data_IF_728637112915
#
_entry.id   IF_728637112915
#
_cell.length_a   1.000
_cell.length_b   1.000
_cell.length_c   1.000
_cell.angle_alpha   90.00
_cell.angle_beta   90.00
_cell.angle_gamma   90.00
#
_symmetry.space_group_name_H-M   'P 1'
#
loop_
_entity.id
_entity.type
_entity.pdbx_description
1 polymer ?
#
# COMPACT_ATOMS: atom_id res chain seq x y z
N UNK A 1 -22.65 8.12 4.95
CA UNK A 1 -21.29 8.51 4.84
C UNK A 1 -20.92 9.46 4.18
N UNK A 2 -20.36 10.81 4.32
CA UNK A 2 -20.23 10.87 2.99
C UNK A 2 -18.80 11.52 2.44
N UNK A 3 -18.50 11.06 0.72
CA UNK A 3 -17.58 11.36 0.52
C UNK A 3 -16.71 12.03 0.30
N UNK A 4 -15.10 12.15 0.07
CA UNK A 4 -14.32 13.19 -0.10
C UNK A 4 -14.06 13.06 -1.87
N UNK A 5 -13.97 14.27 -2.58
CA UNK A 5 -14.09 14.33 -3.80
C UNK A 5 -12.44 13.69 -4.12
N UNK A 6 -11.98 12.71 -5.02
CA UNK A 6 -10.99 12.93 -5.55
C UNK A 6 -11.16 12.50 -7.05
N UNK A 7 -9.98 12.88 -8.39
CA UNK A 7 -10.16 12.75 -9.29
C UNK A 7 -8.55 11.96 -9.47
N UNK A 8 -8.73 10.76 -10.20
CA UNK A 8 -7.39 10.37 -10.81
C UNK A 8 -7.27 10.74 -12.22
N UNK A 9 -6.04 10.67 -12.23
CA UNK A 9 -5.72 11.68 -14.04
C UNK A 9 -4.63 10.37 -14.32
N UNK A 10 -5.11 9.44 -14.98
CA UNK A 10 -4.45 8.20 -15.61
C UNK A 10 -3.70 8.23 -16.98
N UNK A 11 -2.68 7.63 -17.14
CA UNK A 11 -1.96 7.44 -18.17
C UNK A 11 -1.59 6.67 -18.80
N UNK A 12 -1.94 5.64 -19.59
CA UNK A 12 -2.18 4.65 -19.87
C UNK A 12 -1.52 4.54 -21.15
N UNK A 13 -1.17 2.73 -21.67
CA UNK A 13 -1.30 2.71 -23.14
C UNK A 13 0.37 2.98 -23.81
N UNK A 14 1.09 3.68 -22.87
CA UNK A 14 2.05 3.93 -23.36
C UNK A 14 3.43 3.33 -24.20
N UNK A 15 3.51 3.22 -25.07
CA UNK A 15 4.04 2.88 -26.52
C UNK A 15 5.46 3.09 -27.38
N UNK A 16 6.47 3.00 -27.52
CA UNK A 16 7.32 3.90 -27.93
C UNK A 16 7.30 3.26 -29.53
N UNK A 17 7.49 4.22 -30.78
CA UNK A 17 8.08 4.12 -31.98
C UNK A 17 8.88 4.76 -32.21
N UNK A 18 10.12 3.99 -32.58
CA UNK A 18 11.44 4.45 -33.21
C UNK A 18 11.74 4.27 -34.57
N UNK A 19 12.02 5.71 -34.59
CA UNK A 19 12.32 5.45 -36.88
C UNK A 19 13.14 4.31 -36.60
N UNK A 20 12.90 3.24 -37.91
CA UNK A 20 14.03 2.06 -38.25
C UNK A 20 15.37 3.39 -38.97
N UNK A 21 16.11 3.06 -37.90
CA UNK A 21 17.71 3.38 -38.87
C UNK A 21 18.20 2.74 -40.25
N UNK A 22 17.95 3.61 -41.02
CA UNK A 22 18.38 3.51 -42.44
C UNK A 22 19.79 2.80 -42.30
N UNK A 23 19.98 1.36 -42.61
CA UNK A 23 21.69 0.63 -42.84
C UNK A 23 22.46 0.61 -41.31
N UNK A 24 22.56 -0.75 -41.78
CA UNK A 24 23.70 -1.35 -40.20
C UNK A 24 24.82 -1.19 -40.43
N UNK A 25 25.45 -0.07 -39.92
CA UNK A 25 27.08 -0.05 -39.30
C UNK A 25 26.97 -1.63 -38.54
N UNK A 26 28.06 -2.26 -39.30
CA UNK A 26 28.85 -3.46 -38.52
C UNK A 26 28.20 -4.11 -37.45
N UNK A 27 29.04 -5.36 -37.40
CA UNK A 27 28.90 -6.39 -36.34
C UNK A 27 27.77 -6.18 -35.35
N UNK A 28 27.15 -6.48 -35.11
CA UNK A 28 26.56 -7.62 -34.11
C UNK A 28 25.59 -6.74 -31.95
N UNK A 29 25.36 -5.55 -32.47
CA UNK A 29 24.44 -5.35 -31.60
C UNK A 29 23.41 -4.44 -32.42
N UNK A 30 21.34 -5.15 -31.94
CA UNK A 30 20.50 -4.76 -32.43
C UNK A 30 20.36 -3.32 -31.66
N UNK A 31 19.65 -2.45 -32.24
CA UNK A 31 19.30 -0.83 -31.92
C UNK A 31 18.53 -0.92 -30.79
N UNK A 32 17.80 -2.87 -30.85
CA UNK A 32 16.23 -2.46 -30.15
C UNK A 32 17.03 -3.25 -29.08
N UNK A 33 18.00 -3.11 -28.20
CA UNK A 33 17.93 -3.37 -26.75
C UNK A 33 18.06 -2.37 -25.56
N UNK A 34 18.30 -1.28 -26.09
CA UNK A 34 18.09 0.02 -24.65
C UNK A 34 17.00 -0.09 -24.39
N UNK A 35 16.93 0.69 -22.25
CA UNK A 35 15.24 0.34 -22.11
C UNK A 35 15.51 1.91 -22.31
N UNK A 36 14.45 2.22 -22.35
CA UNK A 36 13.83 3.61 -22.43
C UNK A 36 13.04 3.46 -21.18
N UNK A 37 12.77 4.85 -21.06
CA UNK A 37 11.53 5.54 -19.78
C UNK A 37 11.02 6.53 -20.06
N UNK A 38 9.85 6.92 -19.35
CA UNK A 38 8.89 7.87 -19.60
C UNK A 38 9.16 9.01 -17.96
N UNK A 39 9.43 9.84 -18.09
CA UNK A 39 9.29 10.77 -16.98
C UNK A 39 7.82 11.33 -17.46
N UNK A 40 7.06 11.79 -16.39
CA UNK A 40 5.58 12.23 -16.21
C UNK A 40 5.70 13.52 -15.27
N UNK A 41 5.48 14.62 -15.48
CA UNK A 41 5.57 15.97 -14.54
C UNK A 41 4.15 16.66 -14.76
N UNK A 42 3.34 17.05 -13.87
CA UNK A 42 2.41 17.86 -13.86
C UNK A 42 2.95 19.21 -12.41
N UNK A 43 3.05 20.33 -12.74
CA UNK A 43 3.32 21.57 -11.96
C UNK A 43 2.53 21.04 -10.38
N UNK A 44 3.40 21.08 -9.25
CA UNK A 44 3.00 21.00 -8.04
C UNK A 44 2.23 19.51 -7.86
N UNK A 45 3.06 18.42 -8.94
CA UNK A 45 2.76 17.03 -8.25
C UNK A 45 4.23 16.12 -8.25
N UNK A 46 4.48 15.21 -7.30
CA UNK A 46 5.47 14.41 -7.70
C UNK A 46 5.86 14.50 -9.37
N UNK A 47 7.18 14.36 -9.41
CA UNK A 47 7.00 13.52 -11.17
C UNK A 47 7.40 12.01 -10.70
N UNK A 48 6.28 11.43 -11.84
CA UNK A 48 6.62 10.09 -12.05
C UNK A 48 7.61 9.37 -13.01
N UNK A 49 8.15 7.97 -12.61
CA UNK A 49 8.92 7.58 -13.65
C UNK A 49 8.14 5.97 -14.43
N UNK A 50 7.90 5.67 -15.21
CA UNK A 50 7.65 4.38 -16.09
C UNK A 50 8.39 4.21 -17.20
N UNK A 51 8.45 2.51 -17.25
CA UNK A 51 9.51 2.24 -18.06
C UNK A 51 8.28 1.85 -19.33
N UNK A 52 9.23 2.23 -20.57
CA UNK A 52 8.28 1.61 -21.95
C UNK A 52 8.50 0.69 -22.53
N UNK A 53 7.79 -0.50 -22.58
CA UNK A 53 8.05 -1.36 -23.47
C UNK A 53 8.34 -1.24 -24.79
N UNK A 54 9.61 -1.52 -25.20
CA UNK A 54 9.86 -2.03 -26.99
C UNK A 54 8.86 -2.92 -26.87
N UNK A 55 8.25 -3.13 -28.23
CA UNK A 55 7.07 -4.09 -28.85
C UNK A 55 7.61 -5.54 -28.60
N UNK A 56 6.38 -6.15 -28.92
CA UNK A 56 4.70 -5.46 -28.61
C UNK A 56 4.61 -5.41 -27.66
N UNK A 57 3.25 -4.79 -27.48
CA UNK A 57 2.61 -4.31 -25.93
C UNK A 57 2.16 -5.15 -24.95
N UNK A 58 2.80 -6.11 -24.52
CA UNK A 58 2.50 -6.95 -22.60
C UNK A 58 2.33 -5.33 -21.90
N UNK A 59 1.07 -6.28 -21.54
CA UNK A 59 -0.09 -5.65 -20.38
C UNK A 59 0.13 -3.89 -19.73
N UNK A 60 -0.57 -3.59 -20.51
CA UNK A 60 -0.97 -2.04 -20.09
C UNK A 60 0.29 -1.60 -18.95
N UNK A 61 1.01 -0.42 -18.92
CA UNK A 61 1.73 0.57 -17.83
C UNK A 61 0.86 1.33 -17.71
N UNK A 62 0.18 1.88 -16.75
CA UNK A 62 -0.68 2.89 -16.34
C UNK A 62 0.43 3.70 -15.42
N UNK A 63 0.24 4.77 -15.25
CA UNK A 63 0.71 5.75 -14.33
C UNK A 63 -0.59 6.77 -13.53
N UNK A 64 -0.41 7.22 -12.64
CA UNK A 64 -1.72 7.39 -12.05
C UNK A 64 -1.40 8.90 -11.11
N UNK A 65 -1.97 10.16 -11.42
CA UNK A 65 -1.84 10.95 -10.41
C UNK A 65 -3.26 11.02 -9.67
N UNK A 66 -3.00 11.30 -8.79
CA UNK A 66 -4.07 11.25 -7.58
C UNK A 66 -4.38 12.75 -7.02
N UNK A 67 -5.43 13.13 -7.20
CA UNK A 67 -5.98 14.56 -6.91
C UNK A 67 -6.94 14.57 -5.85
N UNK A 68 -6.17 14.87 -4.49
CA UNK A 68 -6.98 14.82 -3.46
C UNK A 68 -7.79 16.36 -3.62
N UNK A 69 -8.53 16.54 -2.64
CA UNK A 69 -9.46 17.89 -2.09
C UNK A 69 -8.94 18.92 -1.90
N UNK A 70 -7.77 18.84 -1.89
CA UNK A 70 -6.54 20.21 -1.79
C UNK A 70 -5.76 20.61 -3.14
N UNK A 71 -5.56 19.56 -3.98
CA UNK A 71 -5.23 20.00 -5.04
C UNK A 71 -6.58 20.35 -5.76
N UNK A 72 -7.79 19.96 -6.08
CA UNK A 72 -8.70 20.32 -6.79
C UNK A 72 -9.41 21.33 -6.57
N UNK A 73 -8.95 22.25 -5.37
CA UNK A 73 -9.35 23.70 -4.81
C UNK A 73 -8.40 23.99 -5.29
N UNK A 74 -6.86 24.01 -5.14
CA UNK A 74 -6.19 24.31 -5.80
C UNK A 74 -5.92 25.27 -7.60
N UNK A 75 -6.75 23.96 -8.35
CA UNK A 75 -6.73 23.79 -9.61
C UNK A 75 -7.95 24.38 -10.05
N UNK A 76 -9.08 24.77 -9.11
CA UNK A 76 -10.57 25.21 -9.43
C UNK A 76 -10.55 26.52 -10.06
N UNK A 77 -9.63 27.52 -9.96
CA UNK A 77 -9.23 28.80 -10.28
C UNK A 77 -8.30 28.74 -11.89
N UNK A 78 -7.89 27.61 -12.00
CA UNK A 78 -6.97 27.42 -13.42
C UNK A 78 -7.14 26.00 -13.52
N UNK A 79 -8.56 25.40 -14.19
CA UNK A 79 -8.37 24.04 -14.19
C UNK A 79 -7.57 23.58 -15.39
N UNK A 80 -6.89 23.97 -16.47
CA UNK A 80 -5.92 23.51 -17.31
C UNK A 80 -4.96 23.29 -16.54
N UNK A 81 -4.59 22.24 -16.47
CA UNK A 81 -3.09 22.02 -16.05
C UNK A 81 -1.81 21.00 -17.32
N UNK A 82 -0.60 21.09 -17.57
CA UNK A 82 0.23 20.62 -18.42
C UNK A 82 0.82 19.30 -17.50
N UNK A 83 0.41 18.50 -18.45
CA UNK A 83 0.44 17.08 -18.66
C UNK A 83 2.11 16.79 -19.12
N UNK A 84 3.58 17.41 -18.92
CA UNK A 84 5.12 16.93 -20.14
C UNK A 84 5.47 15.66 -19.54
N UNK A 85 5.85 14.79 -20.50
CA UNK A 85 6.12 13.59 -20.48
C UNK A 85 7.01 13.45 -21.40
N UNK A 86 8.46 13.20 -20.72
CA UNK A 86 9.35 13.36 -21.64
C UNK A 86 10.43 11.68 -21.79
N UNK A 87 10.87 11.27 -22.48
CA UNK A 87 10.95 9.83 -23.16
C UNK A 87 12.74 10.13 -23.28
N UNK A 88 13.41 9.17 -21.77
CA UNK A 88 14.83 8.86 -22.70
C UNK A 88 15.22 7.32 -22.97
N UNK A 89 16.27 7.30 -23.52
CA UNK A 89 17.02 6.20 -23.84
C UNK A 89 18.21 6.01 -22.86
N UNK A 90 18.39 4.69 -22.65
CA UNK A 90 19.67 4.06 -21.32
C UNK A 90 19.35 4.20 -20.17
N UNK A 91 20.16 3.84 -19.19
CA UNK A 91 19.48 3.62 -17.70
C UNK A 91 19.28 4.24 -17.26
N UNK A 92 18.57 4.06 -15.91
CA UNK A 92 17.69 4.85 -15.38
C UNK A 92 18.99 4.95 -13.91
N UNK A 93 19.31 6.32 -13.55
CA UNK A 93 19.94 6.53 -12.35
C UNK A 93 20.82 7.88 -12.44
N UNK A 94 21.65 8.13 -11.77
CA UNK A 94 22.81 9.05 -11.57
C UNK A 94 23.97 8.56 -11.24
N UNK A 95 24.77 8.69 -12.20
CA UNK A 95 26.57 8.67 -11.95
C UNK A 95 27.57 9.49 -11.74
N UNK A 96 28.02 9.58 -10.72
CA UNK A 96 28.55 10.78 -10.02
C UNK A 96 28.04 12.25 -10.66
N UNK A 97 26.76 12.27 -10.28
CA UNK A 97 26.06 13.21 -10.46
C UNK A 97 25.38 13.70 -11.48
N UNK A 98 26.12 12.55 -12.80
CA UNK A 98 25.48 12.83 -14.00
C UNK A 98 24.27 12.16 -14.29
N UNK A 99 22.76 12.45 -15.15
CA UNK A 99 22.31 11.80 -15.46
C UNK A 99 22.57 10.52 -16.40
N UNK A 100 21.87 9.19 -16.17
CA UNK A 100 22.58 8.46 -17.18
C UNK A 100 22.10 8.10 -18.51
N UNK A 101 20.64 8.44 -18.62
CA UNK A 101 19.94 8.76 -19.61
C UNK A 101 19.68 10.09 -20.66
N UNK A 102 19.75 9.61 -22.08
CA UNK A 102 19.81 10.47 -22.76
C UNK A 102 18.27 10.96 -23.06
N UNK A 103 17.77 11.90 -23.39
CA UNK A 103 16.37 12.79 -23.88
C UNK A 103 16.13 12.56 -24.82
N UNK A 104 15.28 11.69 -25.68
CA UNK A 104 14.88 11.14 -26.64
C UNK A 104 14.01 12.32 -27.47
N UNK A 105 13.30 13.06 -26.59
CA UNK A 105 12.28 13.99 -26.94
C UNK A 105 10.95 14.11 -25.89
N UNK A 106 10.38 15.26 -26.02
CA UNK A 106 9.04 14.99 -25.22
C UNK A 106 7.66 15.98 -25.79
N UNK A 107 6.74 15.21 -25.12
CA UNK A 107 5.55 15.84 -25.51
C UNK A 107 4.73 16.28 -24.64
N UNK A 108 3.56 17.41 -24.47
CA UNK A 108 2.66 18.19 -23.65
C UNK A 108 1.24 18.03 -24.08
N UNK A 109 0.74 17.41 -23.18
CA UNK A 109 -1.12 17.24 -23.43
C UNK A 109 -2.00 18.61 -22.02
N UNK A 110 -2.41 19.12 -22.47
CA UNK A 110 -3.00 20.22 -21.75
C UNK A 110 -4.44 19.35 -21.62
N UNK A 111 -4.42 19.36 -19.85
CA UNK A 111 -5.22 18.79 -19.22
C UNK A 111 -6.83 19.68 -18.94
N UNK A 112 -7.53 20.22 -19.46
CA UNK A 112 -8.62 20.23 -18.14
C UNK A 112 -9.26 19.79 -18.05
N UNK A 113 -9.31 19.94 -16.43
CA UNK A 113 -9.60 18.92 -15.15
C UNK A 113 -11.16 20.43 -14.62
N UNK A 114 -11.68 21.01 -15.41
CA UNK A 114 -13.24 21.34 -14.71
C UNK A 114 -14.39 20.28 -15.07
N UNK A 115 -14.83 20.07 -14.03
CA UNK A 115 -15.77 18.92 -13.75
C UNK A 115 -15.28 17.61 -13.97
N UNK A 116 -13.84 17.36 -13.65
CA UNK A 116 -13.58 15.91 -13.51
C UNK A 116 -14.34 15.53 -12.29
N UNK A 117 -14.73 16.20 -11.32
CA UNK A 117 -15.59 15.37 -10.22
C UNK A 117 -16.59 15.06 -9.86
N UNK A 118 -17.02 14.82 -11.68
CA UNK A 118 -18.03 14.72 -11.84
C UNK A 118 -18.76 13.21 -13.04
N UNK A 119 -17.72 13.37 -14.20
CA UNK A 119 -17.56 12.85 -15.00
C UNK A 119 -15.98 12.48 -15.47
N UNK A 120 -15.62 11.33 -16.15
CA UNK A 120 -14.48 11.05 -16.80
C UNK A 120 -14.11 12.05 -18.09
N UNK A 121 -13.37 11.78 -18.23
CA UNK A 121 -13.30 12.07 -19.57
C UNK A 121 -11.77 11.94 -19.99
N UNK A 122 -11.62 12.15 -21.46
CA UNK A 122 -10.28 11.56 -22.27
C UNK A 122 -9.65 12.82 -23.13
N UNK A 123 -8.54 13.55 -22.59
CA UNK A 123 -7.90 14.28 -23.44
C UNK A 123 -6.71 14.06 -24.47
N UNK A 124 -6.41 13.01 -24.56
CA UNK A 124 -5.31 12.83 -25.63
C UNK A 124 -5.94 10.75 -25.91
N UNK A 125 -5.90 10.56 -26.62
CA UNK A 125 -5.68 9.03 -27.58
C UNK A 125 -5.44 8.66 -29.06
N UNK A 126 -4.00 8.48 -28.65
CA UNK A 126 -2.70 7.96 -29.88
C UNK A 126 -1.55 8.34 -29.75
N UNK A 127 -1.03 7.94 -31.37
CA UNK A 127 0.44 8.95 -31.35
C UNK A 127 0.46 10.36 -31.30
N UNK A 128 1.29 10.42 -30.87
CA UNK A 128 2.28 11.54 -30.93
C UNK A 128 3.27 12.18 -31.08
N UNK A 129 3.92 12.77 -31.66
CA UNK A 129 5.72 12.75 -32.68
C UNK A 129 6.44 13.77 -30.79
N UNK A 130 7.46 12.89 -30.68
CA UNK A 130 8.30 13.33 -29.60
C UNK A 130 9.18 14.41 -30.57
N UNK A 131 9.20 15.83 -30.21
CA UNK A 131 10.07 16.78 -30.52
C UNK A 131 11.39 16.54 -30.48
N UNK A 132 11.92 16.83 -31.85
CA UNK A 132 12.80 16.87 -31.92
C UNK A 132 14.04 18.27 -32.54
N UNK A 133 15.09 18.81 -32.05
CA UNK A 133 15.55 19.42 -32.68
C UNK A 133 16.22 19.63 -33.95
N UNK A 134 15.47 19.53 -35.32
CA UNK A 134 15.70 19.33 -36.56
C UNK A 134 15.54 17.85 -37.51
N UNK A 135 15.39 18.46 -38.67
CA UNK A 135 15.30 17.66 -39.92
C UNK A 135 15.42 15.47 -39.62
N UNK A 136 15.24 15.12 -38.41
CA UNK A 136 15.68 14.00 -38.28
C UNK A 136 14.47 12.84 -38.38
N UNK A 137 14.29 11.50 -38.29
CA UNK A 137 13.48 10.94 -37.84
C UNK A 137 12.40 11.02 -37.12
N UNK A 138 11.36 11.47 -36.98
CA UNK A 138 10.53 11.50 -35.64
C UNK A 138 10.00 10.08 -35.20
N UNK A 139 10.51 10.09 -33.75
CA UNK A 139 10.31 9.01 -33.08
C UNK A 139 8.74 9.32 -32.26
N UNK A 140 7.59 8.36 -32.18
CA UNK A 140 6.49 8.90 -32.13
C UNK A 140 6.31 7.96 -31.01
N UNK A 141 5.35 8.76 -29.66
CA UNK A 141 5.16 8.22 -28.45
C UNK A 141 3.01 8.17 -28.49
N UNK A 142 2.64 6.48 -28.45
CA UNK A 142 1.44 6.38 -27.95
C UNK A 142 0.80 6.16 -26.70
N UNK A 143 -0.18 7.03 -26.50
CA UNK A 143 -0.57 7.22 -24.89
C UNK A 143 -1.80 7.60 -24.95
N UNK A 144 -2.63 7.46 -24.12
CA UNK A 144 -3.85 7.37 -23.84
C UNK A 144 -4.33 8.54 -22.29
N UNK A 145 -4.11 9.58 -22.32
CA UNK A 145 -4.88 10.51 -20.95
C UNK A 145 -5.77 10.91 -20.36
N UNK A 146 -6.47 10.28 -19.42
CA UNK A 146 -8.00 10.47 -19.24
C UNK A 146 -7.92 10.31 -17.86
N UNK A 147 -9.07 11.38 -17.31
CA UNK A 147 -9.29 11.55 -15.89
C UNK A 147 -10.60 10.36 -15.41
N UNK A 148 -10.95 10.24 -14.41
CA UNK A 148 -12.24 10.03 -13.49
C UNK A 148 -12.57 10.30 -12.54
N UNK A 149 -13.41 10.41 -12.26
CA UNK A 149 -13.91 11.01 -10.61
C UNK A 149 -13.26 9.36 -10.01
N UNK A 150 -13.16 9.49 -8.93
CA UNK A 150 -12.91 8.42 -7.26
C UNK A 150 -13.38 9.24 -6.04
N UNK A 151 -14.31 8.85 -6.07
CA UNK A 151 -14.67 9.88 -4.82
C UNK A 151 -14.21 8.50 -3.55
N UNK A 152 -13.81 9.10 -2.65
CA UNK A 152 -13.42 8.30 -1.57
C UNK A 152 -13.88 8.48 0.17
N UNK A 153 -14.08 7.85 0.79
CA UNK A 153 -14.26 7.87 2.22
C UNK A 153 -12.89 8.63 2.94
N UNK A 154 -12.14 9.06 3.59
CA UNK A 154 -11.25 9.94 4.59
C UNK A 154 -11.53 9.47 6.65
N UNK A 155 -10.92 8.49 6.40
CA UNK A 155 -10.78 8.33 8.34
C UNK A 155 -9.16 8.97 8.58
N UNK A 156 -9.48 9.48 10.04
CA UNK A 156 -7.82 9.71 10.73
C UNK A 156 -8.51 9.50 12.20
N UNK A 157 -6.82 8.73 12.72
CA UNK A 157 -6.90 8.22 13.73
C UNK A 157 -6.49 9.49 14.74
N UNK A 158 -7.64 9.71 15.96
CA UNK A 158 -7.32 10.45 16.98
C UNK A 158 -5.42 10.37 17.37
N UNK A 159 -5.17 9.18 17.04
CA UNK A 159 -4.12 9.32 18.44
C UNK A 159 -3.29 7.80 17.73
N UNK A 160 -2.53 7.19 18.37
CA UNK A 160 -1.72 6.12 17.91
C UNK A 160 -2.19 4.75 18.14
N UNK A 161 -2.36 3.62 16.88
CA UNK A 161 -3.09 2.54 17.12
C UNK A 161 -3.04 1.90 18.71
N UNK A 162 -1.61 2.12 19.27
CA UNK A 162 -1.72 0.83 20.32
C UNK A 162 -2.30 2.13 21.55
N UNK A 163 -2.40 3.10 21.52
CA UNK A 163 -3.07 4.17 22.81
C UNK A 163 -4.50 3.74 22.43
N UNK A 164 -5.19 3.18 21.88
CA UNK A 164 -6.80 2.95 21.88
C UNK A 164 -7.28 4.06 21.17
N UNK A 165 -7.26 4.83 20.23
CA UNK A 165 -7.73 5.74 19.98
C UNK A 165 -9.16 5.59 19.33
N UNK A 166 -10.03 7.07 18.78
CA UNK A 166 -11.42 7.17 18.10
C UNK A 166 -10.32 7.44 17.03
N UNK A 167 -11.56 6.82 15.98
CA UNK A 167 -11.22 7.26 14.71
C UNK A 167 -12.23 8.14 13.97
N UNK A 168 -11.90 9.49 13.41
CA UNK A 168 -12.62 10.29 12.66
C UNK A 168 -13.06 10.19 11.20
N UNK A 169 -14.25 9.91 10.75
CA UNK A 169 -14.46 10.82 9.22
C UNK A 169 -13.85 12.30 8.91
N UNK A 170 -13.47 12.26 8.12
CA UNK A 170 -13.30 13.29 7.32
C UNK A 170 -13.85 14.18 6.56
N UNK A 171 -14.75 14.97 6.95
CA UNK A 171 -15.67 15.69 5.59
C UNK A 171 -15.38 17.22 5.56
N UNK A 172 -14.38 17.49 4.37
CA UNK A 172 -14.12 18.77 4.15
C UNK A 172 -13.22 19.26 5.76
N UNK A 173 -13.48 20.07 6.24
CA UNK A 173 -12.99 20.49 7.43
C UNK A 173 -13.52 19.81 9.04
N UNK A 174 -14.78 19.23 8.72
CA UNK A 174 -15.57 18.40 9.64
C UNK A 174 -14.98 17.28 10.36
N UNK A 175 -14.58 17.19 11.42
CA UNK A 175 -14.25 15.71 12.01
C UNK A 175 -15.25 14.83 13.02
N UNK A 176 -15.56 14.21 12.25
CA UNK A 176 -17.28 13.58 13.13
C UNK A 176 -16.23 12.27 13.45
N UNK A 177 -16.29 11.99 15.42
CA UNK A 177 -16.29 10.04 15.61
C UNK A 177 -16.95 9.57 14.82
N UNK A 178 -16.74 7.91 14.47
CA UNK A 178 -17.31 7.09 13.51
C UNK A 178 -16.79 5.79 14.16
N UNK A 179 -15.82 5.55 14.53
CA UNK A 179 -15.31 4.49 15.02
C UNK A 179 -14.62 4.88 16.61
N UNK A 180 -14.02 3.71 17.55
CA UNK A 180 -13.13 3.74 18.23
C UNK A 180 -12.55 2.22 18.34
N UNK A 181 -11.19 2.19 18.83
CA UNK A 181 -10.22 1.41 18.50
C UNK A 181 -10.15 0.44 19.94
N UNK A 182 -9.97 -0.19 20.45
CA UNK A 182 -9.41 -0.82 21.31
C UNK A 182 -8.20 -1.56 21.25
N UNK A 183 -6.75 -1.17 21.82
CA UNK A 183 -5.60 -2.23 21.55
C UNK A 183 -5.75 -3.12 23.22
N UNK A 184 -4.81 -4.66 22.68
CA UNK A 184 -4.57 -5.62 23.77
C UNK A 184 -3.02 -6.21 23.20
N UNK A 185 -2.40 -5.77 24.27
CA UNK A 185 -1.24 -6.76 24.06
C UNK A 185 -1.29 -7.98 24.87
N UNK A 186 -2.30 -9.09 25.02
CA UNK A 186 -2.39 -10.27 25.31
C UNK A 186 -0.82 -11.36 25.65
N UNK A 187 -0.23 -11.19 26.74
CA UNK A 187 0.62 -12.36 26.54
C UNK A 187 0.27 -13.96 26.55
N UNK A 188 -1.01 -13.94 26.86
CA UNK A 188 -1.49 -15.57 27.77
C UNK A 188 -2.82 -15.97 26.65
N UNK A 189 -2.87 -15.24 25.46
CA UNK A 189 -3.45 -16.22 24.39
C UNK A 189 -4.18 -17.64 24.58
N UNK A 190 -3.77 -18.27 25.63
CA UNK A 190 -4.66 -19.62 25.83
C UNK A 190 -5.88 -19.75 25.81
N UNK A 191 -6.32 -18.66 26.87
CA UNK A 191 -7.45 -18.74 27.72
C UNK A 191 -8.59 -17.64 27.33
N UNK A 192 -8.76 -17.12 26.11
CA UNK A 192 -9.75 -16.45 25.14
C UNK A 192 -10.31 -17.07 23.97
N UNK A 193 -11.14 -18.49 24.15
CA UNK A 193 -12.11 -19.52 23.18
C UNK A 193 -12.04 -18.15 21.66
N UNK A 194 -11.01 -18.85 20.60
CA UNK A 194 -11.14 -19.30 19.57
C UNK A 194 -11.70 -20.63 19.69
N UNK A 195 -12.83 -20.71 18.97
CA UNK A 195 -13.80 -22.29 18.45
C UNK A 195 -12.78 -22.91 18.20
N UNK A 196 -13.15 -24.00 18.79
CA UNK A 196 -11.61 -25.71 18.67
C UNK A 196 -11.73 -26.08 17.85
N UNK A 197 -12.01 -25.94 16.29
CA UNK A 197 -12.17 -26.66 15.39
C UNK A 197 -10.77 -26.68 13.91
N UNK A 198 -10.03 -25.57 14.75
CA UNK A 198 -8.43 -25.12 13.36
C UNK A 198 -7.84 -26.54 13.99
N UNK A 199 -7.64 -27.37 14.62
CA UNK A 199 -6.27 -28.03 15.13
C UNK A 199 -6.29 -29.19 13.79
N UNK A 200 -5.74 -28.70 13.14
CA UNK A 200 -5.42 -29.65 12.00
C UNK A 200 -4.11 -29.67 11.35
N UNK A 201 -3.47 -31.16 12.00
CA UNK A 201 -2.41 -31.59 11.68
C UNK A 201 -0.74 -31.37 13.08
N UNK A 202 -1.08 -32.75 13.94
CA UNK A 202 0.23 -33.24 13.80
C UNK A 202 1.28 -32.17 14.51
N UNK A 203 1.57 -32.44 15.83
CA UNK A 203 3.13 -32.84 16.30
C UNK A 203 3.25 -33.09 18.13
N UNK A 204 4.08 -34.47 17.69
CA UNK A 204 4.02 -35.20 18.55
C UNK A 204 4.95 -34.67 19.20
N UNK A 205 5.11 -34.88 20.62
CA UNK A 205 5.92 -34.14 22.27
C UNK A 205 6.90 -34.08 21.66
N UNK A 206 7.75 -33.21 22.44
CA UNK A 206 8.97 -32.97 23.17
C UNK A 206 8.78 -32.59 23.91
N UNK A 207 9.27 -32.78 25.16
CA UNK A 207 9.80 -32.95 26.42
C UNK A 207 10.89 -31.91 26.67
N UNK A 208 10.79 -30.81 27.18
CA UNK A 208 11.60 -29.71 27.44
C UNK A 208 12.58 -30.35 28.45
N UNK A 209 13.32 -30.66 28.89
CA UNK A 209 14.56 -31.09 30.01
C UNK A 209 14.75 -29.31 30.48
N UNK A 210 14.46 -29.72 31.78
CA UNK A 210 14.67 -28.55 32.43
C UNK A 210 16.63 -28.48 32.45
N UNK A 211 17.27 -27.34 32.28
CA UNK A 211 18.69 -27.13 32.72
C UNK A 211 18.36 -25.22 32.69
N UNK A 212 18.84 -25.02 33.54
CA UNK A 212 19.12 -23.58 34.21
C UNK A 212 19.74 -22.63 32.80
N UNK A 213 19.46 -22.10 32.64
CA UNK A 213 19.90 -20.17 32.01
C UNK A 213 18.07 -19.66 31.76
N UNK A 214 17.31 -19.21 31.92
CA UNK A 214 15.67 -19.70 31.90
C UNK A 214 15.58 -17.72 31.76
N UNK A 215 16.03 -16.75 32.03
CA UNK A 215 15.72 -15.29 32.66
C UNK A 215 16.06 -14.49 30.98
N UNK A 216 17.16 -14.71 30.16
CA UNK A 216 17.24 -14.17 28.99
C UNK A 216 16.71 -14.13 27.49
N UNK A 217 16.24 -15.67 27.54
CA UNK A 217 14.51 -15.68 26.57
C UNK A 217 13.54 -15.69 26.47
N UNK A 218 12.77 -14.97 27.01
CA UNK A 218 11.51 -14.91 27.48
C UNK A 218 11.08 -13.65 26.67
N UNK A 219 12.07 -12.61 26.40
CA UNK A 219 11.63 -11.31 25.61
C UNK A 219 12.16 -10.89 24.39
N UNK A 220 12.80 -12.08 23.78
CA UNK A 220 13.02 -11.62 22.11
C UNK A 220 11.44 -11.75 20.95
N UNK A 221 10.24 -12.09 21.44
CA UNK A 221 9.10 -12.90 20.69
C UNK A 221 8.04 -11.10 20.58
N UNK A 222 7.73 -10.90 19.91
CA UNK A 222 6.46 -10.04 19.98
C UNK A 222 5.09 -10.87 19.17
N UNK A 223 4.17 -11.03 20.86
CA UNK A 223 2.82 -11.69 20.12
C UNK A 223 2.17 -11.14 20.79
N UNK A 224 1.16 -11.70 20.57
CA UNK A 224 -0.65 -11.21 21.17
C UNK A 224 -1.04 -10.22 21.09
N UNK A 225 -1.01 -9.34 20.12
CA UNK A 225 -0.91 -7.67 20.15
C UNK A 225 -2.87 -8.15 19.01
N UNK A 226 -3.60 -7.54 19.43
CA UNK A 226 -4.97 -7.53 18.95
C UNK A 226 -5.25 -5.57 18.95
N UNK A 227 -5.84 -5.39 17.66
CA UNK A 227 -7.02 -4.16 17.95
C UNK A 227 -8.11 -4.68 16.80
N UNK A 228 -9.22 -4.34 18.50
CA UNK A 228 -10.63 -4.22 18.18
C UNK A 228 -11.25 -3.12 17.72
N UNK A 229 -11.52 -2.77 16.78
CA UNK A 229 -12.48 -1.56 16.19
C UNK A 229 -14.14 -1.60 16.58
N UNK A 230 -14.50 -0.76 17.05
CA UNK A 230 -15.83 -0.85 17.34
C UNK A 230 -17.04 0.56 16.91
N UNK A 231 -18.21 0.65 16.72
CA UNK A 231 -19.12 1.34 15.62
C UNK A 231 -19.36 2.33 16.84
N UNK A 232 -20.20 3.32 17.07
CA UNK A 232 -20.84 4.27 18.41
C UNK A 232 -21.87 3.49 18.91
N UNK A 233 -22.06 2.30 18.72
CA UNK A 233 -22.74 1.27 19.63
C UNK A 233 -22.02 0.56 20.88
N UNK A 234 -21.23 0.77 20.29
CA UNK A 234 -19.67 0.04 21.50
C UNK A 234 -19.78 -1.54 20.38
N UNK A 235 -20.06 -1.67 19.39
CA UNK A 235 -20.56 -3.52 18.96
C UNK A 235 -18.99 -3.52 18.21
N UNK A 236 -18.64 -4.48 18.11
CA UNK A 236 -17.10 -5.23 17.62
C UNK A 236 -17.17 -5.62 16.06
N UNK A 237 -17.04 -4.51 15.26
CA UNK A 237 -17.03 -4.25 13.81
C UNK A 237 -15.89 -4.74 12.99
N UNK A 238 -14.63 -5.00 13.59
CA UNK A 238 -14.04 -5.29 12.88
C UNK A 238 -12.65 -5.27 14.03
N UNK A 239 -11.55 -6.27 13.39
CA UNK A 239 -10.30 -6.60 14.60
C UNK A 239 -9.06 -7.23 13.60
N UNK A 240 -8.11 -6.48 14.14
CA UNK A 240 -6.69 -7.27 13.57
C UNK A 240 -5.84 -7.92 14.62
N UNK A 241 -5.97 -9.36 14.61
CA UNK A 241 -4.89 -9.93 15.10
C UNK A 241 -3.87 -10.31 15.00
N UNK A 242 -2.74 -10.54 15.87
CA UNK A 242 -1.31 -10.79 15.26
C UNK A 242 -1.67 -12.54 15.96
N UNK A 243 -1.69 -13.06 14.61
CA UNK A 243 -1.69 -14.55 14.23
C UNK A 243 -0.07 -15.53 14.11
N UNK A 244 0.93 -14.74 13.36
CA UNK A 244 2.29 -14.84 13.18
C UNK A 244 3.10 -14.18 14.40
N UNK A 245 3.99 -14.64 14.68
CA UNK A 245 4.57 -13.58 15.90
C UNK A 245 5.77 -13.16 15.11
N UNK A 246 6.17 -12.16 16.06
CA UNK A 246 7.26 -11.20 15.47
C UNK A 246 8.48 -11.65 16.24
N UNK A 247 9.44 -12.30 15.53
CA UNK A 247 10.83 -12.68 16.05
C UNK A 247 12.07 -13.06 14.88
N UNK A 248 13.26 -12.17 15.55
CA UNK A 248 14.15 -12.40 15.24
C UNK A 248 14.84 -13.60 14.40
N UNK A 249 15.80 -13.26 12.86
CA UNK A 249 16.07 -14.26 12.29
C UNK A 249 17.34 -14.98 13.41
N UNK A 250 18.06 -16.55 13.20
CA UNK A 250 18.97 -16.67 14.24
C UNK A 250 20.08 -15.26 13.49
N UNK A 251 21.10 -15.36 14.22
CA UNK A 251 21.93 -14.20 14.57
C UNK A 251 21.73 -13.19 13.91
N UNK A 252 20.44 -12.76 14.01
CA UNK A 252 19.98 -11.13 13.78
C UNK A 252 19.07 -10.68 15.19
N UNK A 253 18.84 -9.25 14.98
CA UNK A 253 17.82 -8.65 15.64
C UNK A 253 16.96 -8.04 15.08
N UNK A 254 16.56 -8.68 13.82
CA UNK A 254 15.22 -8.26 12.92
C UNK A 254 14.48 -9.54 12.31
N UNK A 255 13.31 -9.49 12.13
CA UNK A 255 12.18 -10.10 11.62
C UNK A 255 12.63 -10.14 9.79
N UNK A 256 13.08 -11.35 9.21
CA UNK A 256 13.16 -11.57 7.77
C UNK A 256 12.21 -11.75 7.02
N UNK A 257 12.21 -11.76 5.78
CA UNK A 257 11.02 -12.23 5.10
C UNK A 257 10.97 -13.40 4.64
N UNK A 258 12.19 -14.44 5.25
CA UNK A 258 11.59 -15.89 5.29
C UNK A 258 11.28 -16.41 6.37
N UNK A 259 10.94 -15.41 7.86
CA UNK A 259 10.02 -15.38 8.40
C UNK A 259 9.25 -14.69 9.11
N UNK A 260 8.25 -14.03 8.26
CA UNK A 260 7.54 -12.82 8.49
C UNK A 260 6.60 -12.85 9.43
N UNK A 261 6.48 -12.09 10.70
CA UNK A 261 5.38 -11.48 11.33
C UNK A 261 4.08 -11.45 10.51
N UNK A 262 2.92 -11.99 10.86
CA UNK A 262 1.72 -11.72 10.74
C UNK A 262 0.25 -11.41 10.98
N UNK A 263 -0.38 -10.43 10.55
CA UNK A 263 -1.74 -10.44 11.31
C UNK A 263 -2.78 -10.71 10.40
N UNK A 264 -4.20 -11.58 10.60
CA UNK A 264 -5.19 -11.52 10.48
C UNK A 264 -6.08 -10.46 10.66
N UNK A 265 -6.66 -10.21 9.63
CA UNK A 265 -7.85 -9.10 9.53
C UNK A 265 -9.12 -9.84 9.67
N UNK A 266 -10.03 -9.43 10.42
CA UNK A 266 -11.10 -10.18 10.67
C UNK A 266 -12.30 -9.21 10.69
N UNK A 267 -13.34 -10.07 10.22
CA UNK A 267 -14.95 -9.54 10.37
C UNK A 267 -15.97 -10.30 11.35
N UNK A 268 -16.81 -9.64 11.36
CA UNK A 268 -17.82 -10.26 12.03
C UNK A 268 -18.53 -11.45 11.29
N UNK A 269 -18.74 -12.44 11.86
CA UNK A 269 -19.48 -13.57 11.03
C UNK A 269 -21.19 -13.71 12.13
N UNK A 270 -21.80 -14.00 11.22
CA UNK A 270 -23.41 -13.88 11.31
C UNK A 270 -23.58 -13.21 12.38
N UNK A 271 -24.75 -13.07 13.43
CA UNK A 271 -25.65 -12.67 14.42
C UNK A 271 -25.48 -12.65 15.58
N UNK A 272 -24.02 -13.79 15.91
CA UNK A 272 -23.56 -14.26 17.02
C UNK A 272 -22.24 -13.03 16.94
N UNK A 273 -21.79 -12.32 18.36
CA UNK A 273 -20.80 -11.53 18.83
C UNK A 273 -19.93 -12.06 19.26
N UNK A 274 -19.33 -13.28 18.96
CA UNK A 274 -18.49 -14.10 19.01
C UNK A 274 -17.99 -14.85 17.93
N UNK A 275 -18.01 -14.93 16.74
CA UNK A 275 -17.69 -15.54 15.51
C UNK A 275 -17.11 -14.59 15.01
N UNK A 276 -15.73 -14.54 14.92
CA UNK A 276 -14.18 -13.84 13.59
C UNK A 276 -14.32 -14.72 12.71
N UNK A 277 -14.61 -14.48 10.97
CA UNK A 277 -14.56 -14.64 9.97
C UNK A 277 -13.20 -13.90 9.22
N UNK A 278 -12.18 -14.49 8.85
CA UNK A 278 -10.82 -13.84 8.52
C UNK A 278 -11.56 -13.34 6.79
N UNK A 279 -10.74 -12.03 6.92
CA UNK A 279 -11.29 -11.34 5.51
C UNK A 279 -9.76 -10.88 4.88
N UNK A 280 -8.46 -10.97 5.52
CA UNK A 280 -7.33 -11.19 4.47
C UNK A 280 -6.08 -11.22 5.92
N UNK A 281 -4.82 -11.51 5.03
CA UNK A 281 -3.63 -11.70 6.14
C UNK A 281 -2.64 -10.75 5.90
N UNK A 282 -2.03 -10.04 6.31
CA UNK A 282 -1.07 -8.81 6.42
C UNK A 282 0.02 -9.34 6.93
N UNK A 283 1.67 -9.89 6.26
CA UNK A 283 3.08 -10.42 6.65
C UNK A 283 3.63 -8.49 6.87
N UNK A 284 4.44 -8.96 7.61
CA UNK A 284 5.07 -7.50 7.70
C UNK A 284 6.93 -8.25 7.99
N UNK A 285 7.53 -7.48 7.56
CA UNK A 285 9.26 -8.21 7.88
C UNK A 285 10.22 -6.79 7.89
N UNK A 286 11.52 -6.69 8.22
CA UNK A 286 12.25 -5.62 8.26
C UNK A 286 13.38 -6.07 7.00
N UNK A 287 13.18 -5.59 6.30
CA UNK A 287 13.74 -5.58 4.89
C UNK A 287 15.65 -4.60 4.82
N UNK A 288 16.92 -5.24 4.47
CA UNK A 288 17.80 -4.67 4.36
C UNK A 288 18.15 -4.00 3.41
N UNK A 289 18.59 -2.81 3.51
CA UNK A 289 19.07 -1.58 2.11
C UNK A 289 20.34 -0.54 2.65
N UNK A 290 20.20 0.42 1.72
CA UNK A 290 21.24 1.36 2.06
C UNK A 290 19.97 2.37 3.07
N UNK A 291 18.88 2.32 3.25
CA UNK A 291 18.03 2.33 4.37
C UNK A 291 17.09 1.29 4.27
N UNK A 292 16.95 0.86 5.89
CA UNK A 292 15.85 -0.23 6.16
C UNK A 292 14.58 -0.28 5.65
N UNK A 293 13.81 -0.83 5.38
CA UNK A 293 12.84 -1.19 5.38
C UNK A 293 11.82 -1.56 5.62
N UNK A 294 10.26 -1.53 6.18
CA UNK A 294 9.08 -2.31 5.95
C UNK A 294 9.00 -2.98 5.08
N UNK A 295 8.79 -4.37 4.87
CA UNK A 295 8.71 -5.11 3.72
C UNK A 295 6.99 -5.58 4.13
N UNK A 296 5.84 -5.55 3.44
CA UNK A 296 4.67 -6.22 3.85
C UNK A 296 4.09 -6.47 2.04
N UNK A 297 3.10 -7.80 2.98
CA UNK A 297 2.62 -8.36 1.47
C UNK A 297 0.98 -8.55 1.91
N UNK A 298 -0.11 -7.99 1.80
CA UNK A 298 -1.42 -8.29 2.28
C UNK A 298 -1.91 -9.59 1.28
N UNK A 299 -3.24 -10.62 1.85
CA UNK A 299 -3.72 -11.29 0.80
C UNK A 299 -4.85 -11.24 1.19
N UNK A 300 -5.41 -11.50 0.41
CA UNK A 300 -7.44 -11.20 0.82
C UNK A 300 -7.76 -13.27 0.61
N UNK A 301 -8.41 -13.28 1.55
CA UNK A 301 -8.35 -14.68 1.78
C UNK A 301 -10.06 -15.55 1.69
N UNK A 302 -10.02 -16.06 0.33
CA UNK A 302 -10.80 -16.89 -0.43
C UNK A 302 -11.55 -17.78 0.76
N UNK A 303 -13.03 -17.76 0.22
CA UNK A 303 -13.66 -19.09 1.31
C UNK A 303 -13.01 -20.25 0.75
N UNK A 304 -12.24 -20.49 0.22
CA UNK A 304 -11.92 -22.14 -0.62
C UNK A 304 -10.63 -22.62 0.28
N UNK A 305 -10.25 -21.97 2.04
CA UNK A 305 -9.17 -22.19 2.72
C UNK A 305 -8.25 -21.47 3.02
N UNK A 306 -7.93 -21.23 3.79
CA UNK A 306 -7.00 -20.41 4.89
C UNK A 306 -5.75 -20.58 4.27
N UNK A 307 -4.96 -20.93 3.34
CA UNK A 307 -3.81 -21.31 2.70
C UNK A 307 -4.07 -20.72 1.25
N UNK A 308 -5.39 -20.47 0.91
CA UNK A 308 -5.40 -19.81 -0.27
C UNK A 308 -5.89 -18.46 -0.59
N UNK A 309 -4.78 -17.47 -0.28
CA UNK A 309 -5.06 -16.04 -0.50
C UNK A 309 -4.65 -15.61 -1.80
N UNK A 310 -5.13 -14.71 -2.33
CA UNK A 310 -5.32 -13.54 -3.55
C UNK A 310 -4.28 -12.17 -2.71
N UNK A 311 -2.94 -12.78 -3.13
CA UNK A 311 -1.67 -11.50 -2.69
C UNK A 311 -2.72 -9.73 -3.84
N UNK A 312 -2.82 -9.09 -3.22
CA UNK A 312 -3.63 -8.24 -3.85
C UNK A 312 -2.38 -6.38 -3.11
N UNK A 313 -2.12 -6.67 -2.22
CA UNK A 313 -0.44 -5.69 -2.22
C UNK A 313 0.93 -6.14 -2.13
N UNK A 314 1.73 -5.15 -2.56
CA UNK A 314 3.08 -6.23 -1.47
C UNK A 314 4.14 -4.92 -1.91
N UNK A 315 5.01 -4.60 -1.38
CA UNK A 315 6.13 -3.53 -1.10
C UNK A 315 6.87 -3.43 0.23
N UNK A 316 7.30 -2.52 0.11
CA UNK A 316 8.85 -2.08 0.90
C UNK A 316 8.95 -0.28 0.92
N UNK A 317 8.31 0.08 2.43
CA UNK A 317 8.12 1.62 2.73
C UNK A 317 9.59 1.61 3.61
N UNK A 318 9.83 3.19 4.01
CA UNK A 318 11.28 3.50 4.59
C UNK A 318 10.77 3.56 5.97
N UNK A 319 11.55 2.79 6.57
CA UNK A 319 11.69 2.54 8.25
C UNK A 319 11.68 3.84 8.64
N UNK A 320 12.54 4.70 8.58
CA UNK A 320 13.00 6.03 8.99
C UNK A 320 12.07 7.02 8.63
N UNK A 321 11.98 7.22 7.58
CA UNK A 321 10.22 8.22 6.96
C UNK A 321 9.13 8.04 6.70
N UNK A 322 8.74 6.17 7.37
CA UNK A 322 7.41 5.70 6.74
C UNK A 322 7.30 6.21 5.62
N UNK A 323 6.11 5.88 5.10
CA UNK A 323 5.21 5.96 3.86
C UNK A 323 4.00 5.85 3.66
N UNK A 324 3.53 5.02 2.36
CA UNK A 324 2.26 4.96 2.35
C UNK A 324 1.61 3.48 1.55
N UNK A 325 1.06 2.81 2.54
CA UNK A 325 0.43 1.46 2.08
C UNK A 325 -0.62 1.60 1.01
N UNK A 326 -0.38 1.19 -0.07
CA UNK A 326 -1.70 1.14 -0.88
C UNK A 326 -2.06 0.18 -1.25
N UNK A 327 -3.09 0.15 -1.25
CA UNK A 327 -3.61 -1.46 -2.34
C UNK A 327 -4.87 -0.65 -3.74
N UNK A 328 -4.23 -0.62 -4.86
CA UNK A 328 -4.75 -0.05 -6.08
C UNK A 328 -4.51 -1.24 -7.09
N UNK A 329 -5.71 -2.05 -7.52
CA UNK A 329 -5.64 -3.40 -8.30
C UNK A 329 -5.28 -2.73 -9.78
N UNK A 330 -5.54 -1.60 -10.64
CA UNK A 330 -5.42 -1.08 -11.40
C UNK A 330 -3.58 -1.43 -11.98
N UNK A 331 -2.95 -1.12 -10.31
CA UNK A 331 -1.48 -0.65 -10.89
C UNK A 331 -0.53 -2.72 -10.79
N UNK A 332 -1.46 -3.23 -10.91
CA UNK A 332 -0.61 -4.86 -10.55
C UNK A 332 -0.92 -5.05 -12.32
N UNK A 333 0.01 -6.04 -12.91
CA UNK A 333 0.06 -6.75 -14.23
C UNK A 333 -0.43 -7.97 -14.21
N UNK A 334 -1.17 -8.55 -13.10
CA UNK A 334 -1.36 -9.66 -13.25
C UNK A 334 -2.97 -10.16 -13.39
N UNK A 335 -3.30 -10.54 -14.57
CA UNK A 335 -4.55 -10.67 -15.49
C UNK A 335 -5.44 -12.02 -14.64
N UNK A 336 -5.05 -12.71 -13.97
CA UNK A 336 -5.77 -13.56 -13.04
C UNK A 336 -6.47 -12.68 -12.10
N UNK A 337 -6.63 -11.38 -11.61
CA UNK A 337 -7.20 -10.79 -10.56
C UNK A 337 -7.80 -9.95 -11.16
N UNK A 338 -7.71 -9.72 -12.27
CA UNK A 338 -8.95 -9.00 -13.23
C UNK A 338 -10.52 -9.92 -13.57
N UNK A 339 -10.36 -11.18 -13.08
CA UNK A 339 -11.69 -12.24 -13.54
C UNK A 339 -12.18 -12.01 -11.98
N UNK A 340 -11.21 -12.36 -10.83
CA UNK A 340 -11.89 -12.72 -9.71
C UNK A 340 -12.10 -11.02 -8.85
N UNK A 341 -12.23 -10.47 -9.51
CA UNK A 341 -12.88 -8.95 -8.19
C UNK A 341 -13.46 -8.25 -9.35
N UNK A 342 -14.53 -7.89 -8.71
CA UNK A 342 -15.59 -7.35 -9.82
C UNK A 342 -15.37 -5.65 -10.13
N UNK A 343 -14.49 -4.90 -8.70
CA UNK A 343 -14.14 -3.85 -8.81
C UNK A 343 -13.01 -3.65 -9.37
N UNK A 344 -12.76 -2.83 -10.29
CA UNK A 344 -11.18 -2.04 -10.89
C UNK A 344 -10.97 -0.86 -10.34
N UNK A 345 -9.76 -0.56 -9.59
CA UNK A 345 -9.24 0.59 -9.22
C UNK A 345 -8.77 0.72 -7.94
N UNK A 346 -8.54 1.99 -7.19
CA UNK A 346 -8.21 2.19 -6.33
C UNK A 346 -9.15 1.47 -4.70
N UNK A 347 -8.41 0.85 -3.81
CA UNK A 347 -9.46 0.21 -2.88
C UNK A 347 -9.12 1.21 -1.55
N UNK A 348 -7.55 1.14 -1.38
CA UNK A 348 -7.37 2.29 -0.18
C UNK A 348 -6.37 2.64 0.09
N UNK A 349 -5.49 3.86 0.78
CA UNK A 349 -4.50 3.80 1.09
C UNK A 349 -4.35 4.70 2.45
N UNK A 350 -3.26 3.81 3.49
CA UNK A 350 -3.32 4.46 4.79
C UNK A 350 -1.42 5.06 4.57
N UNK A 351 -1.49 6.42 5.04
CA UNK A 351 -0.44 6.88 6.11
C UNK A 351 0.46 5.94 7.09
N UNK A 352 1.56 6.04 7.24
CA UNK A 352 2.25 5.22 8.30
C UNK A 352 3.66 5.99 8.77
N UNK A 353 3.70 6.60 9.25
CA UNK A 353 4.78 7.25 10.21
C UNK A 353 6.27 6.42 10.33
N UNK A 354 7.26 6.77 10.31
CA UNK A 354 8.59 6.18 10.62
C UNK A 354 8.72 6.28 12.43
N UNK A 355 9.83 4.71 12.01
CA UNK A 355 10.06 4.51 13.68
C UNK A 355 10.05 5.59 14.31
N UNK A 356 9.60 5.71 15.78
CA UNK A 356 9.71 6.09 16.52
C UNK A 356 9.09 8.07 16.69
N UNK A 357 8.48 7.84 15.49
CA UNK A 357 7.33 9.24 15.33
C UNK A 357 6.10 8.86 15.94
N UNK A 358 5.26 10.29 16.64
CA UNK A 358 4.18 9.91 17.19
C UNK A 358 2.88 9.67 15.45
N UNK A 359 2.58 8.15 15.45
CA UNK A 359 1.38 7.86 14.05
C UNK A 359 0.27 8.28 14.06
N UNK A 360 -0.28 9.05 13.66
CA UNK A 360 -1.81 9.20 13.51
C UNK A 360 -2.06 8.94 12.12
N UNK A 361 -2.53 7.20 11.47
CA UNK A 361 -3.12 7.03 10.15
C UNK A 361 -4.11 7.91 9.64
N UNK A 362 -3.60 8.17 8.37
CA UNK A 362 -4.91 8.81 7.53
C UNK A 362 -5.50 7.65 7.01
N UNK A 363 -6.35 6.88 6.96
CA UNK A 363 -6.99 6.37 5.54
C UNK A 363 -7.94 6.50 4.92
N UNK A 364 -7.58 6.28 3.28
CA UNK A 364 -8.42 6.85 2.26
C UNK A 364 -8.74 5.28 1.98
N UNK A 365 -10.32 5.40 1.41
CA UNK A 365 -11.26 4.11 0.88
C UNK A 365 -11.78 4.13 -0.08
N UNK A 366 -11.43 3.85 -1.24
CA UNK A 366 -12.60 4.18 -2.26
C UNK A 366 -14.06 3.97 -1.75
N UNK A 367 -14.92 4.71 -2.47
CA UNK A 367 -16.52 4.40 -2.00
C UNK A 367 -17.08 3.09 -2.53
N UNK A 368 -16.46 2.50 -3.76
CA UNK A 368 -17.20 1.51 -4.75
C UNK A 368 -16.90 -0.10 -3.66
N UNK A 369 -15.83 0.19 -2.83
CA UNK A 369 -15.18 -0.98 -1.76
C UNK A 369 -16.27 -0.84 -0.50
N UNK A 370 -16.70 0.30 0.40
CA UNK A 370 -17.47 0.52 1.33
C UNK A 370 -19.02 0.94 1.34
N UNK A 371 -19.94 -0.72 1.38
CA UNK A 371 -21.43 -0.41 1.51
C UNK A 371 -21.87 -0.19 3.13
N UNK A 372 -20.85 -0.27 4.01
CA UNK A 372 -21.69 -0.29 5.29
C UNK A 372 -20.55 0.25 6.20
N UNK A 373 -20.53 0.94 7.42
CA UNK A 373 -19.25 1.20 8.52
C UNK A 373 -18.80 -0.20 8.61
N UNK A 374 -18.78 -1.38 8.97
CA UNK A 374 -18.51 -2.32 9.00
C UNK A 374 -17.59 -2.71 7.47
N UNK A 375 -17.37 -2.27 6.31
CA UNK A 375 -16.87 -2.79 5.23
C UNK A 375 -15.50 -1.59 5.82
N UNK A 376 -16.13 -0.15 5.85
CA UNK A 376 -14.52 0.96 6.46
C UNK A 376 -13.63 0.46 7.87
N UNK A 377 -14.43 -0.29 8.46
CA UNK A 377 -13.60 -0.57 10.19
C UNK A 377 -12.49 -1.76 9.33
N UNK A 378 -12.51 -2.94 8.49
CA UNK A 378 -12.09 -3.41 7.82
C UNK A 378 -10.28 -2.88 7.47
N UNK A 379 -10.99 -1.64 6.46
CA UNK A 379 -10.15 -1.03 6.09
C UNK A 379 -9.14 -0.48 7.21
N UNK A 380 -9.63 0.16 8.32
CA UNK A 380 -9.35 0.69 9.61
C UNK A 380 -8.68 0.19 10.27
N UNK A 381 -8.96 -1.26 11.12
CA UNK A 381 -7.76 -2.37 11.18
C UNK A 381 -6.77 -2.69 10.65
N UNK A 382 -6.98 -2.61 9.23
CA UNK A 382 -5.45 -3.24 8.26
C UNK A 382 -4.59 -2.17 8.52
N UNK A 383 -5.10 -0.79 8.48
CA UNK A 383 -4.62 0.70 8.59
C UNK A 383 -3.66 0.69 10.08
N UNK A 384 -4.74 0.27 10.98
CA UNK A 384 -3.64 0.12 12.35
C UNK A 384 -2.44 -0.75 11.83
N UNK A 385 -3.09 -2.33 11.85
CA UNK A 385 -1.93 -3.33 11.35
C UNK A 385 -0.69 -3.58 10.65
N UNK A 386 -0.65 -2.51 9.61
CA UNK A 386 0.24 -1.94 9.10
C UNK A 386 0.75 -0.80 10.20
N UNK A 387 0.45 -0.03 10.40
CA UNK A 387 1.18 0.96 11.33
C UNK A 387 1.78 0.39 12.51
N UNK A 388 1.11 -0.42 13.44
CA UNK A 388 1.98 -1.74 14.29
C UNK A 388 3.27 -1.82 13.78
N UNK A 389 2.90 -2.41 12.70
CA UNK A 389 4.00 -3.33 11.91
C UNK A 389 5.11 -2.49 12.13
N UNK A 390 5.54 -1.71 11.93
CA UNK A 390 6.78 -0.39 12.13
C UNK A 390 7.17 -0.88 13.63
N UNK A 391 6.40 -0.61 14.63
CA UNK A 391 6.83 -1.29 16.00
C UNK A 391 7.48 -2.42 16.18
N UNK A 392 6.40 -3.49 15.55
CA UNK A 392 6.23 -5.45 15.61
C UNK A 392 7.95 -5.68 14.63
N UNK A 393 8.12 -4.37 13.40
CA UNK A 393 9.41 -5.31 12.99
C UNK A 393 10.51 -4.19 13.55
N UNK A 394 10.34 -3.34 14.42
CA UNK A 394 11.80 -2.77 15.04
C UNK A 394 12.73 -3.62 15.80
N UNK A 395 14.38 -3.08 15.97
CA UNK A 395 15.41 -4.01 16.19
C UNK A 395 14.87 -4.50 17.45
N UNK A 396 15.00 -5.58 17.56
CA UNK A 396 14.87 -6.67 19.02
C UNK A 396 15.94 -6.21 20.31
N UNK A 397 17.07 -5.80 19.78
CA UNK A 397 18.05 -4.74 20.78
C UNK A 397 17.27 -4.01 20.84
N UNK A 398 16.13 -3.44 20.53
CA UNK A 398 15.73 -1.86 21.65
C UNK A 398 14.52 -2.29 21.90
N UNK A 399 14.25 -1.84 23.09
CA UNK A 399 12.97 -1.44 24.03
C UNK A 399 12.38 -1.42 22.78
N UNK A 400 10.88 -1.76 22.88
CA UNK A 400 9.55 -1.29 22.43
C UNK A 400 8.94 -0.02 23.86
N UNK A 401 8.07 0.87 23.47
CA UNK A 401 7.29 1.48 23.81
C UNK A 401 6.48 1.07 25.48
N UNK A 402 6.48 1.71 26.50
CA UNK A 402 5.54 1.46 27.69
C UNK A 402 3.90 0.53 27.18
N UNK A 403 3.62 1.42 26.13
CA UNK A 403 2.32 0.72 25.68
C UNK A 403 1.81 -0.43 25.23
N UNK A 404 2.89 -1.19 24.55
CA UNK A 404 2.80 -2.23 24.36
C UNK A 404 3.19 -3.35 25.65
N UNK A 405 3.84 -2.78 26.84
CA UNK A 405 3.98 -3.66 27.80
C UNK A 405 2.61 -3.69 28.95
N UNK A 406 2.16 -4.46 28.96
CA UNK A 406 1.04 -4.81 29.85
C UNK A 406 2.45 -5.18 31.13
N UNK A 407 3.12 -4.52 31.62
CA UNK A 407 2.95 -5.14 33.24
C UNK A 407 2.13 -4.73 34.05
N UNK A 408 1.85 -6.24 34.75
CA UNK A 408 0.50 -6.59 35.63
C UNK A 408 0.55 -5.29 36.74
N UNK A 409 -0.30 -4.17 36.75
CA UNK A 409 -0.50 -3.45 37.76
C UNK A 409 -1.91 -3.52 38.13
N UNK A 410 -2.66 -4.52 38.20
CA UNK A 410 -4.08 -5.33 38.47
C UNK A 410 -4.22 -6.07 39.32
N UNK A 411 -3.34 -6.85 40.13
CA UNK A 411 -2.89 -7.90 41.42
C UNK A 411 -2.88 -7.51 43.01
N UNK A 412 -3.31 -5.83 42.64
CA UNK A 412 -3.09 -5.19 44.40
C UNK A 412 -4.32 -4.67 43.94
N UNK A 413 -5.67 -4.51 43.99
CA UNK A 413 -6.81 -4.05 44.60
C UNK A 413 -7.79 -5.22 45.47
#
# INVERSE_FOLDING_TARGET
MDPCPFVRLIIESLSLNLPSATKPAGSGIHPSATPCYAKLKIKNFPSQISLLPLEPPSEYSAVDFHLDPAALRRISSKPIVTLRVSVFTGRMGRTCGVTCGRLLGSVQVCVNLAGAQSRGCVYQNGWMKLGGSGGEPVARLHMTVRSEPDPRFVFQFGGEPQCSPVVFQIQGNIRQPVLSCKFSADRNNRSRSLPSDFNTTNNRGWMRTLSGGEINKIGRERKGWMITVYDLSGSAVAAASMVTPFVPSPNSDRVSRSNPGAWLILRPNGVSISSWKPWGRLEAWRERGSVDGLGYKFELITDVGLTSGIPIAEGTMSVKKGGKFCIDINSRKDSALSLLLPSRGFVMQSSVEGEGKVSKPVVQVGVEHVTCMADAALFVALSAAIDLSMDACHLFSHKLRKEFSHDEQDLFT
#
